data_IF_333346329380
#
_entry.id   IF_333346329380
#
_cell.length_a   1.000
_cell.length_b   1.000
_cell.length_c   1.000
_cell.angle_alpha   90.00
_cell.angle_beta   90.00
_cell.angle_gamma   90.00
#
_symmetry.space_group_name_H-M   'P 1'
#
loop_
_entity.id
_entity.type
_entity.pdbx_description
1 polymer ?
#
# COMPACT_ATOMS: atom_id res chain seq x y z
N UNK A 1 -15.74 12.04 2.05
CA UNK A 1 -15.19 11.07 2.80
C UNK A 1 -16.35 9.81 1.89
N UNK A 2 -17.34 10.36 1.50
CA UNK A 2 -18.26 9.42 0.64
C UNK A 2 -17.60 9.12 -0.55
N UNK A 3 -16.83 10.18 -1.13
CA UNK A 3 -16.14 9.68 -2.48
C UNK A 3 -14.55 8.87 -2.22
N UNK A 4 -14.18 8.91 -1.00
CA UNK A 4 -12.77 7.76 -0.89
C UNK A 4 -12.92 6.37 -0.86
N UNK A 5 -14.42 6.37 0.29
CA UNK A 5 -14.89 4.89 0.26
C UNK A 5 -15.97 4.67 -0.90
N UNK A 6 -16.40 4.89 -1.80
CA UNK A 6 -16.32 4.85 -3.09
C UNK A 6 -15.61 4.57 -4.02
N UNK A 7 -14.22 4.69 -4.09
CA UNK A 7 -13.27 5.02 -5.15
C UNK A 7 -12.57 4.16 -4.92
N UNK A 8 -12.19 3.40 -3.18
CA UNK A 8 -11.83 2.61 -2.59
C UNK A 8 -12.88 0.82 -3.14
N UNK A 9 -14.39 1.44 -3.07
CA UNK A 9 -15.47 0.01 -3.72
C UNK A 9 -14.92 0.16 -5.14
N UNK A 10 -14.76 0.71 -6.15
CA UNK A 10 -14.56 0.27 -7.32
C UNK A 10 -13.11 0.19 -7.90
N UNK A 11 -12.13 0.08 -6.89
CA UNK A 11 -10.84 -0.47 -6.53
C UNK A 11 -10.67 -1.17 -6.19
N UNK A 12 -11.71 -1.91 -5.39
CA UNK A 12 -11.60 -2.89 -4.67
C UNK A 12 -10.60 -3.75 -4.91
N UNK A 13 -10.97 -4.82 -6.36
CA UNK A 13 -9.45 -5.27 -6.72
C UNK A 13 -8.31 -5.31 -6.45
N UNK A 14 -7.74 -4.00 -6.65
CA UNK A 14 -6.51 -3.06 -6.75
C UNK A 14 -5.88 -3.31 -5.05
N UNK A 15 -6.77 -2.82 -4.06
CA UNK A 15 -7.14 -3.01 -2.66
C UNK A 15 -6.45 -3.81 -2.07
N UNK A 16 -7.59 -5.44 -2.86
CA UNK A 16 -7.00 -6.86 -2.68
C UNK A 16 -5.69 -7.48 -2.77
N UNK A 17 -5.65 -6.68 -3.73
CA UNK A 17 -4.03 -7.43 -4.67
C UNK A 17 -2.76 -6.18 -3.85
N UNK A 18 -2.89 -4.87 -3.61
CA UNK A 18 -1.95 -4.54 -2.72
C UNK A 18 -1.83 -5.33 -0.94
N UNK A 19 -3.39 -5.42 -0.77
CA UNK A 19 -3.09 -5.46 1.07
C UNK A 19 -2.60 -7.13 0.52
N UNK A 20 -2.72 -8.46 -0.25
CA UNK A 20 -1.91 -9.43 -0.13
C UNK A 20 -0.66 -9.23 -0.58
N UNK A 21 0.20 -8.27 -1.44
CA UNK A 21 1.30 -7.92 -1.48
C UNK A 21 2.26 -7.49 -0.09
N UNK A 22 1.36 -6.39 0.79
CA UNK A 22 1.73 -5.99 2.07
C UNK A 22 1.90 -6.99 2.62
N UNK A 23 1.03 -8.09 2.60
CA UNK A 23 1.05 -9.27 3.53
C UNK A 23 2.00 -10.21 3.27
N UNK A 24 2.49 -10.58 2.12
CA UNK A 24 3.43 -11.41 1.51
C UNK A 24 4.94 -10.62 1.76
N UNK A 25 5.33 -9.45 1.86
CA UNK A 25 6.61 -8.67 2.48
C UNK A 25 6.55 -8.77 3.89
N UNK A 26 5.66 -9.02 4.69
CA UNK A 26 5.10 -8.79 6.36
C UNK A 26 5.55 -10.65 6.49
N UNK A 27 4.99 -11.20 5.78
CA UNK A 27 5.17 -12.51 6.13
C UNK A 27 6.83 -13.04 5.69
N UNK A 28 7.52 -12.61 4.65
CA UNK A 28 8.77 -12.87 4.35
C UNK A 28 9.88 -12.09 5.24
N UNK A 29 9.40 -10.79 5.46
CA UNK A 29 10.45 -10.29 7.10
C UNK A 29 10.43 -11.13 8.06
N UNK A 30 9.61 -11.78 8.00
CA UNK A 30 8.68 -12.51 9.65
C UNK A 30 9.91 -13.82 9.21
N UNK A 31 9.63 -14.39 8.48
CA UNK A 31 10.50 -15.71 7.64
C UNK A 31 12.04 -15.43 8.17
N UNK A 32 12.19 -14.13 7.47
CA UNK A 32 14.03 -13.62 7.89
C UNK A 32 14.00 -13.22 8.98
N UNK A 33 12.98 -13.73 10.32
CA UNK A 33 13.33 -13.69 11.14
C UNK A 33 13.55 -11.92 11.71
N UNK A 34 12.73 -10.91 11.19
CA UNK A 34 12.61 -9.34 11.36
C UNK A 34 11.78 -9.76 12.81
N UNK A 35 11.79 -9.05 13.41
CA UNK A 35 11.34 -8.37 14.58
C UNK A 35 9.61 -8.20 14.44
N UNK A 36 8.30 -8.18 14.71
CA UNK A 36 7.52 -7.78 14.77
C UNK A 36 6.83 -6.39 14.03
N UNK A 37 7.74 -5.51 15.03
CA UNK A 37 7.88 -4.28 14.28
C UNK A 37 8.19 -3.69 13.21
N UNK A 38 9.76 -4.07 13.21
CA UNK A 38 10.60 -3.89 12.09
C UNK A 38 9.35 -4.55 10.28
N UNK A 39 8.99 -5.91 10.52
CA UNK A 39 8.38 -6.49 9.74
C UNK A 39 6.83 -6.04 9.44
N UNK A 40 6.11 -5.04 9.94
CA UNK A 40 5.35 -4.05 9.62
C UNK A 40 5.46 -3.31 9.02
N UNK A 41 7.04 -2.49 9.80
CA UNK A 41 7.41 -1.12 8.62
C UNK A 41 7.68 -1.54 7.07
N UNK A 42 8.78 -2.71 7.27
CA UNK A 42 8.73 -3.36 6.17
C UNK A 42 7.53 -3.28 4.45
N UNK A 43 6.37 -3.38 5.18
CA UNK A 43 5.34 -3.82 4.79
C UNK A 43 4.15 -2.82 4.88
N UNK A 44 4.35 -1.75 5.58
CA UNK A 44 3.75 -0.52 5.70
C UNK A 44 4.03 0.06 4.76
N UNK A 45 5.58 0.41 4.23
CA UNK A 45 5.93 1.32 3.01
C UNK A 45 5.33 1.02 1.71
N UNK A 46 5.86 -0.25 1.10
CA UNK A 46 5.18 -0.29 -0.09
C UNK A 46 3.42 -0.17 -0.30
N UNK A 47 2.56 -0.92 0.76
CA UNK A 47 1.58 -0.44 1.13
C UNK A 47 1.04 0.79 1.39
N UNK A 48 1.49 1.61 2.08
CA UNK A 48 1.38 3.20 1.69
C UNK A 48 1.79 4.34 0.71
N UNK A 49 2.74 3.61 0.15
CA UNK A 49 3.11 4.36 -1.31
C UNK A 49 1.82 4.02 -2.36
N UNK A 50 1.91 2.83 -2.13
CA UNK A 50 0.62 2.31 -2.90
C UNK A 50 -0.73 3.24 -2.76
N UNK A 51 -1.05 3.47 -1.75
CA UNK A 51 -2.88 3.87 -1.08
C UNK A 51 -2.53 5.57 -1.52
N UNK A 52 -0.90 5.90 -1.47
CA UNK A 52 -1.02 7.60 -1.82
C UNK A 52 -0.93 7.63 -3.06
N UNK A 53 -0.68 6.86 -4.25
CA UNK A 53 -0.69 6.73 -5.32
C UNK A 53 -1.70 6.98 -6.47
N UNK A 54 -2.77 5.90 -5.52
CA UNK A 54 -4.00 5.46 -5.40
C UNK A 54 -4.78 6.87 -5.05
N UNK A 55 -4.79 7.84 -4.25
CA UNK A 55 -5.37 8.92 -4.04
C UNK A 55 -5.71 9.78 -4.99
N UNK A 56 -7.11 10.06 -5.34
CA UNK A 56 -7.32 11.06 -6.45
C UNK A 56 -6.76 12.36 -6.57
N UNK A 57 -6.37 13.00 -5.10
CA UNK A 57 -5.76 14.23 -4.37
C UNK A 57 -4.28 14.11 -4.58
N UNK A 58 -3.74 12.94 -5.00
CA UNK A 58 -2.17 13.15 -4.87
C UNK A 58 -1.96 13.92 -6.38
N UNK A 59 -1.35 15.10 -6.57
CA UNK A 59 -0.74 15.62 -7.82
C UNK A 59 0.26 14.53 -8.40
N UNK A 60 -0.22 14.76 -10.04
CA UNK A 60 0.54 13.82 -10.94
C UNK A 60 2.11 14.26 -10.80
N UNK A 61 2.33 15.23 -10.11
CA UNK A 61 4.10 15.85 -10.22
C UNK A 61 4.74 14.59 -8.91
N UNK A 62 3.80 14.44 -8.29
CA UNK A 62 4.36 13.40 -7.45
C UNK A 62 5.12 11.86 -7.79
N UNK A 63 3.56 11.63 -8.95
CA UNK A 63 3.71 10.31 -9.33
C UNK A 63 4.67 10.41 -10.46
N UNK A 64 5.16 11.60 -11.23
CA UNK A 64 6.20 11.65 -12.02
C UNK A 64 7.50 12.00 -11.21
N UNK A 65 8.31 11.97 -10.27
CA UNK A 65 9.14 11.63 -9.93
C UNK A 65 9.51 10.76 -9.27
N UNK A 66 8.58 9.68 -9.65
CA UNK A 66 8.75 8.30 -9.17
C UNK A 66 9.08 7.56 -10.19
N UNK A 67 9.30 7.48 -11.85
CA UNK A 67 9.14 6.86 -12.22
C UNK A 67 11.09 7.49 -13.11
#
# INVERSE_FOLDING_TARGET
MPDMLAYLADNAANLLLNATFALSVYLIARLLKAGPSAAIVFAAIPFGAILLLQNPAVPNRLIALLG
#
